data_IF_140958445017
#
_entry.id   IF_140958445017
#
_cell.length_a   1.000
_cell.length_b   1.000
_cell.length_c   1.000
_cell.angle_alpha   90.00
_cell.angle_beta   90.00
_cell.angle_gamma   90.00
#
_symmetry.space_group_name_H-M   'P 1'
#
loop_
_entity.id
_entity.type
_entity.pdbx_description
1 polymer ?
#
# COMPACT_ATOMS: atom_id res chain seq x y z
N UNK A 1 33.52 -24.86 -35.24
CA UNK A 1 34.94 -24.52 -34.43
C UNK A 1 35.31 -23.13 -35.58
N UNK A 2 35.02 -22.27 -35.57
CA UNK A 2 35.80 -21.11 -34.28
C UNK A 2 37.19 -20.62 -34.66
N UNK A 3 37.56 -19.88 -34.75
CA UNK A 3 37.10 -18.46 -35.06
C UNK A 3 37.51 -17.43 -35.67
N UNK A 4 37.54 -16.17 -36.15
CA UNK A 4 38.19 -15.30 -37.17
C UNK A 4 37.80 -13.88 -36.78
N UNK A 5 38.56 -13.06 -36.58
CA UNK A 5 38.83 -11.41 -36.55
C UNK A 5 38.25 -11.09 -35.44
N UNK A 6 39.21 -10.44 -34.99
CA UNK A 6 39.46 -8.84 -34.23
C UNK A 6 39.61 -7.79 -35.09
N UNK A 7 38.74 -6.60 -34.83
CA UNK A 7 39.53 -5.35 -35.69
C UNK A 7 38.44 -4.76 -34.28
N UNK A 8 39.39 -3.42 -33.29
CA UNK A 8 39.45 -2.34 -33.80
C UNK A 8 38.56 -1.26 -34.46
N UNK A 9 38.70 0.02 -33.63
CA UNK A 9 38.67 0.90 -33.46
C UNK A 9 37.89 1.99 -33.22
N UNK A 10 37.61 2.97 -32.20
CA UNK A 10 37.05 3.96 -32.41
C UNK A 10 35.36 4.37 -32.58
N UNK A 11 35.20 5.57 -32.53
CA UNK A 11 34.68 7.00 -31.91
C UNK A 11 33.88 7.17 -31.19
N UNK A 12 33.92 7.88 -30.18
CA UNK A 12 33.42 9.05 -29.76
C UNK A 12 32.52 10.10 -30.49
N UNK A 13 32.01 10.80 -29.69
CA UNK A 13 31.21 12.21 -29.93
C UNK A 13 29.82 11.76 -30.21
N UNK A 14 28.74 12.28 -29.72
CA UNK A 14 28.22 13.81 -28.44
C UNK A 14 27.06 13.78 -28.41
N UNK A 15 27.05 14.80 -27.15
CA UNK A 15 25.48 15.57 -26.89
C UNK A 15 24.70 15.83 -28.12
N UNK A 16 23.38 15.81 -28.07
CA UNK A 16 22.38 16.16 -28.26
C UNK A 16 21.16 16.65 -27.25
N UNK A 17 21.51 17.94 -26.11
CA UNK A 17 20.48 18.34 -25.40
C UNK A 17 19.61 18.74 -26.42
N UNK A 18 18.29 18.91 -25.84
CA UNK A 18 16.93 19.08 -26.25
C UNK A 18 16.32 20.02 -25.43
N UNK A 19 17.09 21.28 -25.74
CA UNK A 19 16.36 23.00 -24.96
C UNK A 19 15.07 23.27 -25.91
N UNK A 20 13.86 23.11 -25.36
CA UNK A 20 12.79 24.35 -25.88
C UNK A 20 12.41 24.66 -24.86
N UNK A 21 12.44 25.90 -24.18
CA UNK A 21 11.78 27.32 -24.13
C UNK A 21 10.88 27.76 -24.50
N UNK A 22 9.47 28.59 -24.13
CA UNK A 22 9.20 29.74 -24.29
C UNK A 22 7.86 29.94 -23.44
N UNK A 23 8.36 31.02 -23.07
CA UNK A 23 7.29 31.56 -21.89
C UNK A 23 6.47 32.16 -22.47
N UNK A 24 5.39 32.38 -21.22
CA UNK A 24 4.49 33.17 -20.98
C UNK A 24 4.02 34.01 -20.06
N UNK A 25 4.50 34.87 -19.65
CA UNK A 25 4.43 36.08 -18.68
C UNK A 25 2.82 35.77 -17.64
N UNK A 26 3.23 36.09 -16.83
CA UNK A 26 2.68 36.45 -15.31
C UNK A 26 1.50 37.34 -15.75
N UNK A 27 0.10 36.89 -14.98
CA UNK A 27 -0.50 37.87 -13.86
C UNK A 27 -0.75 37.92 -12.37
N UNK A 28 -0.12 38.56 -11.84
CA UNK A 28 -0.13 38.46 -10.44
C UNK A 28 -1.74 38.82 -9.49
N UNK A 29 -1.74 37.86 -9.15
CA UNK A 29 -3.31 38.02 -8.08
C UNK A 29 -2.25 37.50 -6.47
N UNK A 30 -2.09 38.52 -5.85
CA UNK A 30 -1.71 38.73 -4.24
C UNK A 30 -2.59 38.11 -3.65
N UNK A 31 -2.55 36.82 -3.40
CA UNK A 31 -2.76 36.81 -1.91
C UNK A 31 -2.09 36.44 -0.81
N UNK A 32 -1.82 37.11 0.43
CA UNK A 32 -0.98 37.13 1.43
C UNK A 32 -0.88 35.76 1.66
N UNK A 33 0.19 35.09 1.80
CA UNK A 33 0.20 34.00 2.77
C UNK A 33 0.09 34.27 4.25
N UNK A 34 -0.91 33.71 4.96
CA UNK A 34 -1.82 33.72 6.15
C UNK A 34 -0.46 32.78 6.46
N UNK A 35 0.67 33.21 7.70
CA UNK A 35 1.22 32.77 8.36
C UNK A 35 0.53 32.19 9.69
N UNK A 36 -0.76 31.47 9.31
CA UNK A 36 -1.47 30.66 10.46
C UNK A 36 -0.77 29.43 11.16
N UNK A 37 -0.32 29.92 12.43
CA UNK A 37 -0.06 29.35 13.69
C UNK A 37 -0.20 28.21 13.39
N UNK A 38 0.57 27.00 13.62
CA UNK A 38 0.77 25.37 13.86
C UNK A 38 0.29 25.39 15.03
N UNK A 39 -0.90 25.31 15.52
CA UNK A 39 -1.03 24.82 16.75
C UNK A 39 -0.77 23.26 17.50
N UNK A 40 0.85 23.88 17.90
CA UNK A 40 1.48 22.82 18.15
C UNK A 40 -0.12 21.25 19.06
N UNK A 41 0.42 20.47 18.20
CA UNK A 41 -0.57 19.50 18.84
C UNK A 41 0.02 18.75 20.23
N UNK A 42 -0.47 18.75 21.31
CA UNK A 42 -0.45 18.80 22.65
C UNK A 42 0.15 17.19 22.55
N UNK A 43 1.68 16.89 22.63
CA UNK A 43 2.06 15.47 22.69
C UNK A 43 1.44 14.65 24.25
N UNK A 44 0.15 14.63 23.01
CA UNK A 44 -0.40 13.47 24.63
C UNK A 44 0.48 12.17 24.95
N UNK A 45 1.04 12.03 25.72
CA UNK A 45 1.57 11.20 26.69
C UNK A 45 0.70 10.40 27.76
N UNK A 46 -0.22 10.05 26.50
CA UNK A 46 -1.14 8.82 27.11
C UNK A 46 -1.29 7.76 26.36
N UNK A 47 -1.01 6.83 26.29
CA UNK A 47 -0.92 5.19 25.90
C UNK A 47 -2.44 5.37 24.75
N UNK A 48 -2.72 5.73 23.73
CA UNK A 48 -3.69 5.60 23.14
C UNK A 48 -4.22 4.33 23.22
N UNK A 49 -5.45 4.11 23.76
CA UNK A 49 -6.20 2.99 23.95
C UNK A 49 -6.56 2.78 22.68
N UNK A 50 -6.38 1.59 21.73
CA UNK A 50 -6.59 1.27 20.69
C UNK A 50 -8.44 0.75 20.41
N UNK A 51 -9.06 1.62 20.03
CA UNK A 51 -10.56 1.47 19.39
C UNK A 51 -10.67 0.76 18.11
N UNK A 52 -11.79 0.24 18.15
CA UNK A 52 -12.29 -0.15 16.73
C UNK A 52 -11.47 -0.72 16.12
N UNK A 53 -10.95 -0.08 14.66
CA UNK A 53 -10.46 -1.05 13.38
C UNK A 53 -8.96 -1.00 14.05
N UNK A 54 -8.58 -0.10 14.41
CA UNK A 54 -7.03 -0.27 14.81
C UNK A 54 -6.78 -1.21 16.06
N UNK A 55 -8.02 -1.65 17.20
CA UNK A 55 -7.29 -2.54 17.60
C UNK A 55 -7.62 -3.79 17.16
N UNK A 56 -8.61 -3.88 15.67
CA UNK A 56 -8.95 -5.33 15.50
C UNK A 56 -7.64 -6.13 14.86
N UNK A 57 -6.79 -4.60 13.94
CA UNK A 57 -5.38 -4.88 13.27
C UNK A 57 -4.54 -4.88 14.09
N UNK A 58 -4.65 -4.59 15.27
CA UNK A 58 -3.65 -5.37 16.54
C UNK A 58 -3.23 -6.81 16.42
N UNK A 59 -4.62 -7.22 16.82
CA UNK A 59 -5.07 -8.27 17.34
C UNK A 59 -5.20 -9.66 15.86
N UNK A 60 -5.09 -9.45 14.55
CA UNK A 60 -5.32 -9.95 13.63
C UNK A 60 -3.57 -9.44 12.91
N UNK A 61 -3.06 -8.80 13.40
CA UNK A 61 -1.41 -8.62 12.87
C UNK A 61 -0.66 -9.74 12.29
N UNK A 62 -1.18 -10.87 13.37
CA UNK A 62 -0.04 -11.96 13.13
C UNK A 62 -0.31 -12.45 11.68
N UNK A 63 -1.68 -12.91 11.81
CA UNK A 63 -2.31 -13.23 10.40
C UNK A 63 -2.11 -12.52 9.14
N UNK A 64 -2.14 -11.13 9.43
CA UNK A 64 -1.60 -10.04 8.43
C UNK A 64 -0.53 -10.46 8.25
N UNK A 65 0.91 -10.55 8.88
CA UNK A 65 1.89 -10.66 8.32
C UNK A 65 2.29 -11.90 7.85
N UNK A 66 1.95 -13.20 7.95
CA UNK A 66 2.11 -14.35 7.56
C UNK A 66 1.24 -14.60 6.13
N UNK A 67 0.06 -13.97 5.86
CA UNK A 67 -0.37 -13.59 4.42
C UNK A 67 0.37 -12.82 3.68
N UNK A 68 0.62 -11.22 4.07
CA UNK A 68 1.35 -10.23 3.29
C UNK A 68 3.36 -10.77 2.97
N UNK A 69 3.72 -11.90 3.79
CA UNK A 69 4.70 -12.29 3.45
C UNK A 69 4.49 -13.48 2.20
N UNK A 70 3.39 -14.33 1.89
CA UNK A 70 3.15 -14.72 0.78
C UNK A 70 2.56 -14.24 -0.12
N UNK A 71 1.79 -13.15 -0.03
CA UNK A 71 1.35 -12.53 -1.14
C UNK A 71 2.45 -12.08 -1.77
N UNK A 72 3.75 -11.42 -1.19
CA UNK A 72 4.15 -10.36 -2.10
C UNK A 72 5.46 -10.82 -2.40
N UNK A 73 5.91 -12.00 -2.01
CA UNK A 73 6.50 -13.50 -2.66
C UNK A 73 6.17 -13.73 -4.26
N UNK A 74 4.34 -14.14 -4.12
CA UNK A 74 3.55 -14.14 -5.28
C UNK A 74 3.53 -13.10 -6.22
N UNK A 75 2.96 -12.10 -5.79
CA UNK A 75 3.12 -10.84 -6.46
C UNK A 75 4.12 -10.47 -7.15
N UNK A 76 5.49 -10.69 -6.93
CA UNK A 76 6.53 -9.93 -6.79
C UNK A 76 7.04 -11.10 -8.17
N UNK A 77 6.68 -12.51 -8.05
CA UNK A 77 6.77 -13.48 -8.75
C UNK A 77 6.03 -13.79 -10.19
N UNK A 78 5.28 -14.48 -9.35
CA UNK A 78 3.86 -14.88 -10.02
C UNK A 78 2.81 -14.26 -10.86
N UNK A 79 2.47 -12.82 -10.41
CA UNK A 79 1.70 -12.21 -10.87
C UNK A 79 2.70 -11.62 -12.19
N UNK A 80 3.40 -10.97 -11.85
CA UNK A 80 4.45 -10.08 -12.41
C UNK A 80 4.70 -10.99 -13.94
N UNK A 81 5.10 -12.19 -14.07
CA UNK A 81 5.83 -12.90 -14.79
C UNK A 81 4.78 -13.61 -15.53
N UNK A 82 3.32 -13.65 -15.08
CA UNK A 82 2.13 -14.32 -15.37
C UNK A 82 2.09 -15.85 -15.46
N UNK A 83 2.53 -16.09 -14.03
CA UNK A 83 2.69 -17.75 -13.88
C UNK A 83 1.61 -17.47 -12.66
N UNK A 84 0.28 -17.45 -13.06
CA UNK A 84 -0.20 -17.05 -11.92
C UNK A 84 -1.01 -18.68 -10.81
N UNK A 85 -0.73 -19.67 -11.39
CA UNK A 85 -0.80 -21.04 -10.72
C UNK A 85 0.18 -21.28 -9.76
N UNK A 86 0.90 -20.84 -9.66
CA UNK A 86 2.48 -21.29 -8.96
C UNK A 86 2.19 -20.53 -7.53
N UNK A 87 1.68 -21.07 -6.28
CA UNK A 87 2.06 -21.15 -5.01
C UNK A 87 0.74 -19.88 -4.79
N UNK A 88 -0.51 -20.11 -5.41
CA UNK A 88 -1.61 -18.74 -4.80
C UNK A 88 -2.19 -20.13 -4.09
N UNK A 89 -2.57 -21.11 -3.80
CA UNK A 89 -3.43 -21.84 -3.10
C UNK A 89 -2.99 -21.87 -1.79
N UNK A 90 -1.77 -21.55 -1.08
CA UNK A 90 -0.65 -21.52 0.25
C UNK A 90 -1.38 -20.02 0.66
N UNK A 91 -1.41 -18.98 -0.32
CA UNK A 91 -2.33 -17.55 -0.14
C UNK A 91 -2.79 -17.47 0.57
N UNK A 92 -3.87 -18.23 0.03
CA UNK A 92 -5.93 -17.99 -0.28
C UNK A 92 -6.26 -18.64 1.71
N UNK A 93 -5.73 -19.72 1.83
CA UNK A 93 -5.78 -20.60 3.22
C UNK A 93 -5.20 -19.05 4.40
N UNK A 94 -4.13 -18.77 3.85
CA UNK A 94 -3.76 -17.44 5.30
C UNK A 94 -4.54 -15.95 4.82
N UNK A 95 -4.99 -16.07 3.86
CA UNK A 95 -5.88 -14.74 3.17
C UNK A 95 -7.12 -15.14 4.63
N UNK A 96 -7.74 -16.34 4.42
CA UNK A 96 -8.97 -16.46 4.79
C UNK A 96 -8.96 -16.73 6.38
N UNK A 97 -8.12 -16.80 6.66
CA UNK A 97 -7.54 -16.47 8.40
C UNK A 97 -7.65 -15.48 9.08
N UNK A 98 -6.50 -14.55 7.92
CA UNK A 98 -6.85 -12.89 7.94
C UNK A 98 -7.58 -12.31 8.30
N UNK A 99 -8.82 -13.04 7.28
CA UNK A 99 -10.58 -12.26 6.63
C UNK A 99 -11.10 -12.56 7.72
N UNK A 100 -11.26 -13.80 8.37
CA UNK A 100 -12.16 -14.25 9.17
C UNK A 100 -11.63 -13.34 10.79
N UNK A 101 -10.41 -13.44 10.69
CA UNK A 101 -10.40 -12.33 12.03
C UNK A 101 -10.02 -11.48 12.46
N UNK A 102 -10.27 -10.35 10.94
CA UNK A 102 -11.26 -9.08 10.60
C UNK A 102 -12.42 -8.95 11.19
N UNK A 103 -12.88 -9.85 9.62
CA UNK A 103 -14.46 -9.90 10.58
C UNK A 103 -15.19 -9.72 11.44
N UNK A 104 -14.79 -10.94 11.89
CA UNK A 104 -15.14 -11.20 13.71
C UNK A 104 -14.78 -10.16 14.37
N UNK A 105 -13.52 -10.22 14.86
CA UNK A 105 -13.22 -8.70 15.26
C UNK A 105 -13.97 -7.44 15.34
N UNK A 106 -14.45 -7.12 14.00
CA UNK A 106 -15.34 -6.00 13.98
C UNK A 106 -16.42 -6.54 14.53
N UNK A 107 -17.13 -7.12 13.86
CA UNK A 107 -18.33 -7.77 14.65
C UNK A 107 -18.29 -7.67 16.10
N UNK A 108 -17.48 -8.22 16.46
CA UNK A 108 -17.14 -8.28 18.13
C UNK A 108 -17.20 -6.39 18.32
N UNK A 109 -17.25 -6.26 18.18
CA UNK A 109 -16.15 -4.68 18.21
C UNK A 109 -17.70 -3.30 18.04
N UNK A 110 -18.27 -4.01 17.09
CA UNK A 110 -19.77 -3.22 16.85
C UNK A 110 -20.46 -3.67 17.90
N UNK A 111 -20.72 -5.09 18.23
CA UNK A 111 -21.54 -5.61 19.26
C UNK A 111 -21.30 -4.71 20.52
N UNK A 112 -19.71 -4.54 20.84
CA UNK A 112 -19.65 -3.93 22.40
C UNK A 112 -19.69 -2.10 22.15
N UNK A 113 -19.74 -1.46 21.10
CA UNK A 113 -20.36 -0.50 20.90
C UNK A 113 -21.89 -0.66 20.49
N UNK A 114 -22.82 -1.31 20.92
CA UNK A 114 -24.07 -1.33 20.91
C UNK A 114 -24.31 -0.71 19.49
N UNK A 115 -23.80 -0.62 18.85
CA UNK A 115 -23.99 -0.58 17.12
C UNK A 115 -25.49 -1.46 16.69
N UNK A 116 -26.56 -1.56 16.59
CA UNK A 116 -27.20 -2.73 15.86
C UNK A 116 -26.63 -3.21 14.88
N UNK A 117 -27.19 -4.73 13.99
CA UNK A 117 -26.84 -5.73 13.46
C UNK A 117 -26.34 -5.32 12.00
N UNK A 118 -24.99 -5.84 11.37
CA UNK A 118 -24.71 -5.69 10.64
C UNK A 118 -25.94 -5.81 8.88
N UNK A 119 -26.07 -4.72 8.13
CA UNK A 119 -26.97 -4.64 6.91
C UNK A 119 -27.05 -5.75 6.20
N UNK A 120 -28.08 -6.51 5.86
CA UNK A 120 -27.75 -7.45 4.86
C UNK A 120 -27.30 -7.55 3.67
N UNK A 121 -26.61 -8.64 3.13
CA UNK A 121 -25.72 -8.22 2.02
C UNK A 121 -24.26 -7.24 2.00
N UNK A 122 -24.27 -6.92 3.33
CA UNK A 122 -23.06 -6.58 3.68
C UNK A 122 -21.86 -7.59 4.27
N UNK A 123 -20.52 -7.72 4.14
CA UNK A 123 -19.68 -8.02 4.12
C UNK A 123 -19.24 -8.59 5.62
N UNK A 124 -20.13 -7.84 6.82
CA UNK A 124 -19.83 -7.87 8.08
C UNK A 124 -21.35 -8.85 8.49
N UNK A 125 -22.55 -9.15 7.47
CA UNK A 125 -23.35 -9.99 7.74
C UNK A 125 -23.09 -11.31 7.73
N UNK A 126 -22.42 -11.67 7.17
CA UNK A 126 -22.14 -12.99 6.16
C UNK A 126 -21.17 -13.81 7.48
N UNK A 127 -20.71 -13.04 8.27
CA UNK A 127 -19.79 -13.70 9.07
C UNK A 127 -20.40 -13.44 10.97
#
# INVERSE_FOLDING_TARGET
MGANQSMSREEAMSEAQISVQSEVKDAADGRPRDESKNPERPRRNGGRELRGFELVQRKCRKKKRAYDKCYSKWYGGAFVSGRLEEERDECDDLFDAYKQCIFLGMKKDRERRGVGPAKPGSALAEF
#
